data_IF_184300174808
#
_entry.id   IF_184300174808
#
_cell.length_a   1.000
_cell.length_b   1.000
_cell.length_c   1.000
_cell.angle_alpha   90.00
_cell.angle_beta   90.00
_cell.angle_gamma   90.00
#
_symmetry.space_group_name_H-M   'P 1'
#
loop_
_entity.id
_entity.type
_entity.pdbx_description
1 polymer ?
#
# COMPACT_ATOMS: atom_id res chain seq x y z
N UNK A 1 0.83 -18.29 -5.51
CA UNK A 1 0.14 -17.37 -4.54
C UNK A 1 -0.95 -16.46 -4.74
N UNK A 2 -2.43 -16.15 -4.96
CA UNK A 2 -2.95 -15.12 -4.75
C UNK A 2 -3.10 -14.16 -4.52
N UNK A 3 -2.75 -13.00 -5.62
CA UNK A 3 -2.46 -11.75 -5.30
C UNK A 3 -3.94 -11.14 -4.78
N UNK A 4 -3.45 -10.41 -3.20
CA UNK A 4 -4.74 -9.74 -2.64
C UNK A 4 -5.10 -8.52 -3.41
N UNK A 5 -6.15 -8.21 -4.02
CA UNK A 5 -6.77 -7.42 -4.62
C UNK A 5 -7.77 -6.76 -3.71
N UNK A 6 -8.28 -5.63 -3.34
CA UNK A 6 -9.65 -4.82 -2.79
C UNK A 6 -10.64 -5.55 -3.49
N UNK A 7 -11.96 -5.71 -2.93
CA UNK A 7 -12.99 -5.95 -3.70
C UNK A 7 -13.38 -4.95 -4.72
N UNK A 8 -13.31 -5.73 -6.21
CA UNK A 8 -13.59 -4.51 -7.26
C UNK A 8 -15.00 -4.04 -7.44
N UNK A 9 -15.30 -3.45 -8.52
CA UNK A 9 -16.43 -2.75 -9.31
C UNK A 9 -17.04 -1.25 -8.44
N UNK A 10 -18.30 -0.83 -8.44
CA UNK A 10 -18.79 0.53 -7.99
C UNK A 10 -20.03 -0.22 -7.14
N UNK A 11 -20.45 -1.11 -6.66
CA UNK A 11 -21.44 -1.62 -5.84
C UNK A 11 -21.47 -1.43 -4.61
N UNK A 12 -22.25 -1.88 -3.47
CA UNK A 12 -23.30 -1.74 -2.42
C UNK A 12 -21.75 -2.49 -1.30
N UNK A 13 -21.00 -3.57 -1.46
CA UNK A 13 -20.07 -4.56 -1.17
C UNK A 13 -18.62 -4.25 -1.61
N UNK A 14 -18.83 -3.04 -2.91
CA UNK A 14 -17.39 -2.88 -3.27
C UNK A 14 -16.44 -1.90 -2.54
N UNK A 15 -15.12 -2.03 -2.56
CA UNK A 15 -13.98 -1.27 -1.82
C UNK A 15 -14.31 0.52 -2.23
N UNK A 16 -14.44 0.77 -3.54
CA UNK A 16 -15.23 1.87 -3.78
C UNK A 16 -15.91 2.54 -2.84
N UNK A 17 -17.04 1.76 -2.48
CA UNK A 17 -18.55 2.14 -1.43
C UNK A 17 -18.19 1.82 -0.30
N UNK A 18 -16.95 0.91 -0.12
CA UNK A 18 -16.36 1.30 1.78
C UNK A 18 -14.63 1.93 2.15
N UNK A 19 -14.19 2.67 1.27
CA UNK A 19 -13.49 3.26 1.89
C UNK A 19 -12.74 4.34 2.32
N UNK A 20 -13.82 4.56 3.31
CA UNK A 20 -14.22 6.17 3.92
C UNK A 20 -13.15 6.05 4.87
N UNK A 21 -12.61 5.51 5.52
CA UNK A 21 -11.25 5.74 5.93
C UNK A 21 -10.04 5.85 5.51
N UNK A 22 -9.57 5.06 4.39
CA UNK A 22 -8.60 5.44 3.76
C UNK A 22 -8.83 7.04 3.07
N UNK A 23 -10.18 7.43 2.38
CA UNK A 23 -10.03 8.49 1.89
C UNK A 23 -10.18 9.89 2.86
N UNK A 24 -10.41 9.45 4.34
CA UNK A 24 -10.30 10.29 5.22
C UNK A 24 -8.74 10.98 5.51
N UNK A 25 -8.13 9.53 5.36
CA UNK A 25 -6.51 9.51 6.02
C UNK A 25 -5.57 10.17 4.53
N UNK A 26 -5.93 9.85 3.55
CA UNK A 26 -5.50 10.69 2.00
C UNK A 26 -5.93 12.55 2.35
N UNK A 27 -7.14 12.43 2.53
CA UNK A 27 -7.33 13.94 3.26
C UNK A 27 -6.55 14.71 4.09
N UNK A 28 -6.02 14.12 4.93
CA UNK A 28 -5.44 14.41 5.87
C UNK A 28 -4.03 14.26 5.97
N UNK A 29 -3.44 13.80 4.64
CA UNK A 29 -1.83 13.61 4.39
C UNK A 29 -1.82 14.36 2.95
N UNK A 30 -3.07 15.06 2.73
CA UNK A 30 -3.16 16.10 1.51
C UNK A 30 -1.90 17.43 1.74
N UNK A 31 -2.13 18.04 2.95
CA UNK A 31 -1.06 18.69 2.46
C UNK A 31 0.59 18.67 2.69
N UNK A 32 0.79 16.90 3.32
CA UNK A 32 2.32 16.85 3.13
C UNK A 32 2.59 16.21 1.88
N UNK A 33 1.67 15.78 0.90
CA UNK A 33 1.71 15.37 -0.36
C UNK A 33 2.13 17.07 -1.66
N UNK A 34 0.84 17.61 -1.21
CA UNK A 34 0.90 19.22 -1.89
C UNK A 34 2.29 19.98 -1.51
N UNK A 35 3.51 19.75 -0.24
CA UNK A 35 4.23 20.29 0.32
C UNK A 35 5.34 20.06 -0.75
N UNK A 36 5.51 18.56 -0.68
CA UNK A 36 6.36 17.83 -1.33
C UNK A 36 6.87 17.66 -2.81
N UNK A 37 5.39 17.91 -3.26
CA UNK A 37 5.39 18.15 -4.94
C UNK A 37 5.93 19.69 -5.43
N UNK A 38 4.89 20.36 -4.41
CA UNK A 38 6.06 22.00 -4.87
C UNK A 38 7.46 22.17 -4.36
N UNK A 39 8.00 21.45 -3.32
CA UNK A 39 9.59 21.38 -3.06
C UNK A 39 9.98 20.61 -4.19
N UNK A 40 9.74 19.42 -5.20
CA UNK A 40 9.77 18.60 -5.62
C UNK A 40 10.00 19.84 -7.74
N UNK A 41 8.77 20.07 -7.37
CA UNK A 41 8.80 21.16 -8.99
C UNK A 41 10.13 22.16 -8.84
N UNK A 42 10.23 22.69 -7.69
CA UNK A 42 11.25 24.36 -7.40
C UNK A 42 12.65 23.55 -7.47
N UNK A 43 13.26 22.38 -7.45
CA UNK A 43 14.09 21.52 -7.71
C UNK A 43 14.71 21.23 -9.11
N UNK A 44 13.52 20.68 -9.94
CA UNK A 44 13.47 20.43 -11.02
C UNK A 44 13.64 21.53 -12.28
N UNK A 45 13.61 22.79 -11.48
CA UNK A 45 13.09 24.18 -12.03
C UNK A 45 12.22 24.18 -13.29
N UNK A 46 10.85 23.20 -13.10
CA UNK A 46 9.56 23.30 -13.71
C UNK A 46 10.03 22.30 -14.70
N UNK A 47 10.28 21.77 -15.00
CA UNK A 47 10.63 20.28 -16.52
C UNK A 47 9.56 20.75 -17.43
N UNK A 48 9.98 20.86 -18.84
CA UNK A 48 8.94 20.72 -19.84
C UNK A 48 7.92 19.62 -19.92
N UNK A 49 8.28 18.93 -19.37
CA UNK A 49 7.49 17.63 -19.25
C UNK A 49 7.92 16.98 -18.12
N UNK A 50 7.33 16.99 -16.98
CA UNK A 50 7.25 15.78 -16.09
C UNK A 50 6.86 14.47 -16.11
N UNK A 51 7.30 13.48 -16.00
CA UNK A 51 6.42 12.39 -16.23
C UNK A 51 5.74 12.22 -14.77
N UNK A 52 4.57 12.25 -15.16
CA UNK A 52 3.82 13.28 -14.76
C UNK A 52 3.58 14.52 -15.80
N UNK A 53 3.60 14.15 -17.03
CA UNK A 53 3.36 14.99 -18.62
C UNK A 53 3.58 16.48 -18.65
N UNK A 54 2.80 17.47 -19.73
CA UNK A 54 2.97 19.33 -20.37
C UNK A 54 3.92 18.89 -21.61
N UNK A 55 4.04 19.74 -22.27
CA UNK A 55 3.54 21.08 -22.26
C UNK A 55 2.36 21.46 -24.03
N UNK A 56 1.72 22.20 -23.02
CA UNK A 56 0.84 23.11 -24.25
C UNK A 56 -0.43 24.30 -23.49
N UNK A 57 0.19 24.89 -22.49
CA UNK A 57 -0.02 26.07 -21.70
C UNK A 57 0.61 25.67 -20.26
N UNK A 58 1.32 26.82 -20.25
CA UNK A 58 2.23 27.36 -19.04
C UNK A 58 2.03 26.64 -16.89
N UNK A 59 1.80 25.09 -17.21
CA UNK A 59 1.38 24.44 -16.03
C UNK A 59 1.64 23.26 -17.00
N UNK A 60 2.31 22.21 -15.58
CA UNK A 60 2.66 21.20 -15.82
C UNK A 60 0.78 20.35 -16.08
N UNK A 61 1.07 18.93 -16.76
CA UNK A 61 0.19 17.98 -16.52
C UNK A 61 0.66 16.82 -15.32
N UNK A 62 0.77 15.72 -15.52
CA UNK A 62 -0.64 14.37 -15.44
C UNK A 62 -0.32 13.25 -16.04
N UNK A 63 0.86 12.61 -16.60
CA UNK A 63 0.95 11.43 -16.99
C UNK A 63 0.88 10.68 -15.50
N UNK A 64 0.20 10.02 -14.97
CA UNK A 64 -0.48 9.58 -14.10
C UNK A 64 -0.61 8.06 -14.08
N UNK A 65 0.55 7.03 -13.64
CA UNK A 65 0.28 6.15 -13.42
C UNK A 65 -0.24 5.24 -11.96
N UNK A 66 -1.08 5.02 -12.13
CA UNK A 66 -2.28 3.46 -11.20
C UNK A 66 -1.56 2.18 -11.51
N UNK A 67 -1.16 2.03 -10.30
CA UNK A 67 0.06 0.63 -10.57
C UNK A 67 -1.08 -0.16 -9.29
N UNK A 68 -1.00 -1.50 -8.89
CA UNK A 68 -2.15 -2.32 -8.67
C UNK A 68 -1.31 -3.90 -9.00
N UNK A 69 -1.67 -4.68 -8.17
CA UNK A 69 -1.68 -6.01 -8.57
C UNK A 69 -2.72 -6.34 -9.75
N UNK A 70 -2.06 -7.46 -10.65
CA UNK A 70 -2.84 -8.18 -12.18
C UNK A 70 -3.94 -8.45 -11.47
N UNK A 71 -4.89 -8.67 -10.33
CA UNK A 71 -5.99 -8.91 -10.10
C UNK A 71 -6.90 -7.91 -9.80
N UNK A 72 -6.79 -6.95 -9.76
CA UNK A 72 -7.24 -5.32 -9.68
C UNK A 72 -8.20 -5.15 -10.53
N UNK A 73 -9.30 -4.64 -10.21
CA UNK A 73 -10.16 -3.75 -11.05
C UNK A 73 -10.22 -2.75 -11.68
N UNK A 74 -8.73 -2.25 -12.77
CA UNK A 74 -8.72 -1.12 -13.35
C UNK A 74 -9.32 -0.61 -14.48
N UNK A 75 -10.71 -1.82 -14.49
CA UNK A 75 -11.95 -1.56 -15.06
C UNK A 75 -12.33 -0.43 -14.93
N UNK A 76 -13.35 -0.43 -13.47
CA UNK A 76 -14.02 0.36 -12.83
C UNK A 76 -13.10 1.80 -12.40
N UNK A 77 -11.66 1.64 -12.32
CA UNK A 77 -11.19 2.97 -12.16
C UNK A 77 -11.35 3.73 -13.71
N UNK A 78 -10.90 3.16 -14.35
CA UNK A 78 -11.32 3.21 -16.06
C UNK A 78 -12.10 4.03 -17.00
N UNK A 79 -13.26 3.70 -15.62
CA UNK A 79 -14.79 4.40 -16.57
C UNK A 79 -14.39 5.62 -15.78
N UNK A 80 -13.91 6.39 -14.81
CA UNK A 80 -14.07 7.88 -14.36
C UNK A 80 -13.31 8.60 -15.16
N UNK A 81 -11.82 7.91 -15.99
CA UNK A 81 -11.06 8.64 -16.37
C UNK A 81 -11.60 9.71 -17.61
N UNK A 82 -12.61 9.51 -18.34
CA UNK A 82 -13.38 10.32 -19.39
C UNK A 82 -14.07 11.39 -18.46
N UNK A 83 -14.38 11.71 -17.29
CA UNK A 83 -15.12 12.43 -16.66
C UNK A 83 -14.03 13.65 -15.88
N UNK A 84 -12.68 12.86 -15.42
CA UNK A 84 -11.61 13.76 -14.38
C UNK A 84 -10.55 13.81 -15.38
N UNK A 85 -10.70 13.51 -16.74
CA UNK A 85 -9.96 13.99 -18.07
C UNK A 85 -10.45 15.57 -18.28
N UNK A 86 -12.08 15.66 -17.82
CA UNK A 86 -12.56 17.05 -17.81
C UNK A 86 -12.15 17.50 -16.67
N UNK A 87 -12.00 17.34 -15.73
CA UNK A 87 -11.94 18.32 -15.10
C UNK A 87 -10.67 19.07 -14.37
N UNK A 88 -9.59 18.13 -15.34
CA UNK A 88 -8.11 18.36 -15.28
C UNK A 88 -7.69 19.08 -16.43
N UNK A 89 -9.10 19.58 -17.62
CA UNK A 89 -8.68 20.27 -18.85
C UNK A 89 -7.80 19.51 -20.07
N UNK A 90 -7.57 17.75 -19.71
CA UNK A 90 -6.95 16.90 -20.78
C UNK A 90 -5.66 17.24 -20.61
N UNK A 91 -4.94 17.83 -19.28
CA UNK A 91 -3.96 17.94 -18.35
C UNK A 91 -3.43 16.47 -18.10
N UNK A 92 -3.95 15.40 -17.97
CA UNK A 92 -4.09 14.55 -17.27
C UNK A 92 -3.88 12.93 -17.90
N UNK A 93 -2.79 12.42 -18.76
CA UNK A 93 -2.88 11.08 -18.88
C UNK A 93 -2.67 9.96 -18.19
N UNK A 94 -3.68 9.07 -17.93
CA UNK A 94 -4.06 7.92 -16.73
C UNK A 94 -3.89 6.84 -17.77
N UNK A 95 -2.47 5.82 -17.02
CA UNK A 95 -2.13 4.77 -17.41
C UNK A 95 -1.94 3.62 -16.63
N UNK A 96 -2.29 2.41 -16.93
CA UNK A 96 -2.08 1.52 -15.62
C UNK A 96 -1.28 0.78 -15.69
N UNK A 97 -0.67 0.40 -14.58
CA UNK A 97 0.26 -0.91 -14.48
C UNK A 97 0.40 -1.50 -13.48
N UNK A 98 -0.20 -2.87 -14.33
CA UNK A 98 -0.75 -4.32 -13.57
C UNK A 98 1.01 -4.75 -13.11
N UNK A 99 1.34 -5.00 -11.68
CA UNK A 99 2.15 -5.59 -10.97
C UNK A 99 2.71 -5.49 -9.73
N UNK A 100 3.18 -6.23 -9.42
CA UNK A 100 3.70 -6.19 -7.42
C UNK A 100 4.72 -4.82 -7.54
N UNK A 101 4.43 -3.54 -6.62
CA UNK A 101 5.59 -2.56 -6.01
C UNK A 101 6.60 -3.75 -5.67
N UNK A 102 6.80 -4.94 -4.87
CA UNK A 102 8.34 -5.55 -4.85
C UNK A 102 8.92 -5.86 -6.07
N UNK A 103 8.64 -5.54 -7.26
CA UNK A 103 8.94 -5.84 -8.27
C UNK A 103 9.93 -4.81 -9.15
N UNK A 104 10.45 -4.64 -10.16
CA UNK A 104 10.44 -3.53 -11.11
C UNK A 104 9.28 -3.12 -11.72
N UNK A 105 8.76 -2.22 -11.79
CA UNK A 105 7.66 -1.39 -12.70
C UNK A 105 7.65 -0.60 -13.61
N UNK A 106 8.74 0.25 -13.38
CA UNK A 106 8.93 1.04 -14.64
C UNK A 106 10.42 1.45 -14.80
N UNK A 107 10.70 1.88 -16.36
CA UNK A 107 11.99 2.01 -16.54
C UNK A 107 12.90 2.90 -15.83
N UNK A 108 14.00 2.76 -15.60
CA UNK A 108 15.48 3.67 -14.82
C UNK A 108 15.11 4.76 -14.58
N UNK A 109 15.06 5.38 -13.50
CA UNK A 109 15.38 6.97 -13.53
C UNK A 109 13.96 7.71 -14.44
N UNK A 110 12.83 6.76 -14.78
CA UNK A 110 11.63 7.90 -15.21
C UNK A 110 10.80 8.23 -14.04
N UNK A 111 10.64 7.76 -12.87
CA UNK A 111 9.32 8.36 -11.66
C UNK A 111 10.13 9.75 -10.77
N UNK A 112 8.80 10.74 -11.45
CA UNK A 112 9.83 12.34 -10.48
C UNK A 112 9.34 11.93 -9.19
N UNK A 113 7.66 11.76 -9.23
CA UNK A 113 7.12 11.86 -7.94
C UNK A 113 6.25 9.89 -7.83
N UNK A 114 6.16 9.44 -6.15
CA UNK A 114 5.62 8.40 -5.87
C UNK A 114 4.78 8.58 -4.95
N UNK A 115 3.82 8.33 -4.86
CA UNK A 115 2.58 7.77 -3.69
C UNK A 115 2.22 6.82 -3.77
N UNK A 116 2.11 6.54 -2.69
CA UNK A 116 1.47 5.25 -1.87
C UNK A 116 0.80 5.32 -0.53
N UNK A 117 -0.66 4.90 -0.36
CA UNK A 117 -1.15 5.08 0.67
C UNK A 117 -2.23 3.50 0.99
N UNK A 118 -2.41 3.26 2.11
CA UNK A 118 -2.79 1.85 2.41
C UNK A 118 -2.70 0.93 1.99
N UNK A 119 -1.23 0.75 1.07
CA UNK A 119 -0.88 -0.82 0.22
C UNK A 119 0.38 -1.23 0.98
N UNK A 120 1.66 -0.43 1.45
CA UNK A 120 2.99 -1.36 2.01
C UNK A 120 2.38 -2.01 2.94
N UNK A 121 1.84 -2.05 4.08
CA UNK A 121 1.53 -2.91 4.94
C UNK A 121 1.33 -4.60 4.43
N UNK A 122 0.34 -5.01 3.38
CA UNK A 122 0.34 -6.36 3.02
C UNK A 122 1.73 -6.39 2.24
N UNK A 123 2.21 -7.41 3.05
CA UNK A 123 3.19 -8.37 2.10
C UNK A 123 3.47 -9.27 1.53
N UNK A 124 4.37 -9.44 1.07
CA UNK A 124 5.01 -10.01 -0.66
C UNK A 124 4.05 -11.87 -0.50
N UNK A 125 4.46 -12.16 0.91
CA UNK A 125 3.59 -13.33 1.19
C UNK A 125 3.12 -13.44 2.57
N UNK A 126 3.00 -14.69 2.85
CA UNK A 126 2.73 -15.26 4.34
C UNK A 126 4.27 -15.67 4.90
N UNK A 127 4.01 -14.96 5.83
CA UNK A 127 5.96 -15.37 6.57
C UNK A 127 5.76 -17.06 6.95
N UNK A 128 6.97 -17.64 7.09
CA UNK A 128 7.32 -19.03 7.23
C UNK A 128 7.69 -19.23 8.98
N UNK A 129 7.49 -20.54 9.39
CA UNK A 129 7.94 -20.46 10.47
C UNK A 129 6.58 -19.52 11.80
N UNK A 130 5.71 -19.96 11.42
CA UNK A 130 4.05 -19.69 12.36
C UNK A 130 3.19 -20.98 12.49
N UNK A 131 3.99 -22.06 12.84
CA UNK A 131 3.38 -23.68 13.30
C UNK A 131 3.22 -23.60 14.58
N UNK A 132 3.56 -22.45 15.22
CA UNK A 132 2.88 -22.57 16.95
C UNK A 132 2.14 -21.55 16.79
N UNK A 133 1.25 -20.77 15.47
CA UNK A 133 -0.04 -19.58 15.56
C UNK A 133 -1.33 -20.15 15.86
N UNK A 134 -1.38 -21.12 16.82
CA UNK A 134 -2.67 -22.05 16.94
C UNK A 134 -3.75 -20.97 17.33
N UNK A 135 -5.25 -21.48 16.94
CA UNK A 135 -6.18 -20.83 17.13
C UNK A 135 -6.51 -19.47 16.36
N UNK A 136 -5.42 -18.95 15.60
CA UNK A 136 -4.93 -17.09 15.12
C UNK A 136 -5.17 -17.01 13.52
N UNK A 137 -5.30 -16.10 13.21
CA UNK A 137 -4.99 -15.38 11.85
C UNK A 137 -4.27 -14.99 11.66
N UNK A 138 -3.48 -14.18 12.33
CA UNK A 138 -2.49 -13.42 12.64
C UNK A 138 -1.98 -12.74 13.76
N UNK A 139 -0.55 -12.13 13.99
CA UNK A 139 0.07 -11.98 15.39
C UNK A 139 -0.99 -11.10 16.52
N UNK A 140 -1.19 -11.91 17.87
CA UNK A 140 -1.84 -12.00 18.85
C UNK A 140 -1.34 -12.11 20.06
N UNK A 141 -1.82 -11.19 21.01
CA UNK A 141 -1.04 -11.43 22.76
C UNK A 141 -1.25 -13.20 22.92
N UNK A 142 0.11 -13.12 23.32
CA UNK A 142 0.62 -14.35 23.96
C UNK A 142 0.61 -15.32 22.49
N UNK A 143 1.59 -14.87 21.43
CA UNK A 143 2.07 -15.39 20.31
C UNK A 143 3.50 -15.55 20.45
N UNK A 144 3.77 -16.53 20.24
CA UNK A 144 5.33 -16.76 20.64
C UNK A 144 6.18 -15.54 20.12
N UNK A 145 6.93 -15.17 20.93
CA UNK A 145 8.55 -14.42 19.96
C UNK A 145 9.05 -14.34 18.39
N UNK A 146 8.95 -16.22 18.03
CA UNK A 146 9.04 -16.62 17.04
C UNK A 146 8.43 -16.03 16.14
N UNK A 147 6.96 -15.88 16.18
CA UNK A 147 5.73 -15.56 14.81
C UNK A 147 5.95 -14.15 14.88
N UNK A 148 6.31 -13.17 16.14
CA UNK A 148 6.22 -11.80 16.11
C UNK A 148 7.62 -11.68 15.00
N UNK A 149 9.15 -12.21 15.08
CA UNK A 149 9.53 -11.90 14.40
C UNK A 149 9.95 -12.12 13.03
N UNK A 150 9.18 -13.48 12.69
CA UNK A 150 8.67 -13.80 11.30
C UNK A 150 8.09 -13.07 10.53
N UNK A 151 6.98 -12.56 11.22
CA UNK A 151 6.34 -11.09 10.23
C UNK A 151 6.96 -9.81 10.09
N UNK A 152 7.99 -9.34 11.44
CA UNK A 152 8.84 -7.99 11.64
C UNK A 152 9.52 -8.63 10.22
N UNK A 153 10.55 -9.51 10.30
CA UNK A 153 11.55 -10.03 8.86
C UNK A 153 10.99 -9.83 7.84
N UNK A 154 10.52 -10.96 7.45
CA UNK A 154 9.61 -10.60 6.48
C UNK A 154 8.90 -9.17 5.73
N UNK A 155 8.44 -8.45 6.83
CA UNK A 155 8.14 -7.12 6.22
C UNK A 155 9.51 -6.15 5.87
N UNK A 156 11.07 -6.33 6.82
CA UNK A 156 12.21 -5.53 6.45
C UNK A 156 12.41 -5.72 4.82
N UNK A 157 12.10 -7.20 4.74
CA UNK A 157 12.27 -7.40 3.55
C UNK A 157 12.10 -7.30 2.43
N UNK A 158 10.46 -7.67 2.88
CA UNK A 158 9.59 -7.11 1.53
C UNK A 158 9.84 -5.19 1.43
N UNK A 159 9.65 -4.47 2.37
CA UNK A 159 10.42 -3.13 2.30
C UNK A 159 11.40 -2.79 1.58
N UNK A 160 12.76 -3.13 2.25
CA UNK A 160 13.93 -3.26 1.60
C UNK A 160 13.57 -3.02 0.00
N UNK A 161 13.06 -4.30 -0.26
CA UNK A 161 12.85 -4.44 -1.84
C UNK A 161 12.21 -3.52 -2.10
N UNK A 162 10.85 -3.31 -1.74
CA UNK A 162 10.43 -2.47 -2.22
C UNK A 162 10.78 -0.77 -2.27
N UNK A 163 11.99 -0.12 -1.57
CA UNK A 163 12.53 1.04 -1.67
C UNK A 163 13.69 0.72 -2.76
N UNK A 164 14.20 -0.48 -2.48
CA UNK A 164 15.29 -0.66 -3.82
C UNK A 164 14.84 -0.29 -5.20
N UNK A 165 13.52 -1.38 -5.02
CA UNK A 165 13.52 -1.34 -6.82
C UNK A 165 12.37 0.23 -7.18
N UNK A 166 12.32 0.80 -6.12
CA UNK A 166 12.27 2.66 -6.07
C UNK A 166 13.04 3.47 -6.38
N UNK A 167 14.34 3.13 -5.39
CA UNK A 167 15.54 3.61 -6.20
C UNK A 167 15.94 3.86 -7.52
N UNK A 168 15.56 2.85 -8.21
CA UNK A 168 16.10 2.54 -9.36
C UNK A 168 15.78 3.14 -10.27
N UNK A 169 13.96 3.26 -10.21
CA UNK A 169 12.76 3.90 -10.80
C UNK A 169 12.83 5.71 -10.91
N UNK A 170 13.33 6.14 -9.68
CA UNK A 170 13.24 7.46 -9.07
C UNK A 170 14.21 8.07 -9.83
N UNK A 171 13.79 9.66 -10.27
CA UNK A 171 15.06 10.70 -11.11
C UNK A 171 16.04 11.55 -9.76
N UNK A 172 17.05 11.63 -9.43
CA UNK A 172 17.94 12.25 -8.89
C UNK A 172 16.73 13.58 -8.20
N UNK A 173 16.54 13.80 -6.85
CA UNK A 173 15.53 14.87 -6.90
C UNK A 173 13.77 14.35 -6.64
N UNK A 174 13.73 13.44 -6.97
CA UNK A 174 12.39 12.72 -6.70
C UNK A 174 11.80 12.84 -5.86
N UNK A 175 10.51 12.52 -5.22
CA UNK A 175 9.70 12.64 -3.71
C UNK A 175 9.03 11.42 -3.78
N UNK A 176 9.13 10.87 -2.36
CA UNK A 176 7.99 9.88 -2.76
C UNK A 176 7.16 9.58 -1.11
N UNK A 177 6.07 9.77 -1.04
CA UNK A 177 5.74 10.21 0.09
C UNK A 177 4.71 9.04 0.35
N UNK A 178 4.74 8.21 1.19
CA UNK A 178 4.13 6.81 1.76
C UNK A 178 3.39 6.97 3.14
N UNK A 179 1.95 6.39 2.86
CA UNK A 179 1.35 6.29 4.00
C UNK A 179 0.95 4.81 4.02
N UNK A 180 0.55 4.19 5.47
CA UNK A 180 0.61 2.84 5.93
C UNK A 180 0.22 3.04 7.28
N UNK A 181 -0.60 1.71 7.51
CA UNK A 181 -1.12 1.18 8.83
C UNK A 181 0.49 0.99 9.50
N UNK A 182 0.69 1.43 10.41
CA UNK A 182 1.85 1.28 11.81
C UNK A 182 1.12 1.33 13.17
N UNK A 183 2.25 0.67 14.15
CA UNK A 183 1.80 0.64 15.28
C UNK A 183 2.72 2.07 16.47
N UNK A 184 2.79 2.42 17.46
CA UNK A 184 3.44 2.58 18.19
C UNK A 184 4.15 1.74 19.04
N UNK A 185 4.98 2.85 19.80
CA UNK A 185 6.35 1.82 20.24
C UNK A 185 5.46 1.32 21.84
N UNK A 186 4.42 1.53 22.17
CA UNK A 186 3.69 0.90 23.48
C UNK A 186 3.79 -0.92 23.77
N UNK A 187 4.57 -1.37 23.87
CA UNK A 187 4.79 -3.12 24.23
C UNK A 187 5.31 -3.92 23.30
N UNK A 188 6.25 -4.35 23.08
CA UNK A 188 6.48 -5.58 22.25
C UNK A 188 5.51 -6.47 22.34
N UNK A 189 4.67 -6.81 22.84
CA UNK A 189 3.78 -7.79 23.11
C UNK A 189 2.28 -6.94 22.66
N UNK A 190 2.28 -5.69 22.38
CA UNK A 190 0.99 -5.08 21.97
C UNK A 190 -0.20 -5.30 22.39
N UNK A 191 -1.65 -4.61 23.34
CA UNK A 191 -2.14 -5.03 23.55
C UNK A 191 -3.57 -4.62 22.79
N UNK A 192 -3.02 -3.32 21.85
CA UNK A 192 -4.48 -2.41 21.13
C UNK A 192 -4.67 -2.65 19.87
N UNK A 193 -3.05 -3.06 19.20
CA UNK A 193 -2.76 -2.45 17.96
C UNK A 193 -3.47 -3.59 16.68
N UNK A 194 -3.96 -4.29 17.10
CA UNK A 194 -4.36 -6.15 16.43
C UNK A 194 -6.06 -6.18 17.07
N UNK A 195 -6.55 -5.36 17.51
CA UNK A 195 -8.07 -5.68 17.71
C UNK A 195 -8.46 -6.76 16.75
N UNK A 196 -9.06 -6.02 15.34
CA UNK A 196 -9.73 -6.15 13.91
C UNK A 196 -9.29 -8.12 14.00
N UNK A 197 -8.02 -8.03 13.89
CA UNK A 197 -7.91 -9.18 13.31
C UNK A 197 -7.69 -10.61 14.88
N UNK A 198 -7.59 -10.03 16.10
CA UNK A 198 -7.60 -11.20 17.16
C UNK A 198 -9.54 -11.16 17.28
N UNK A 199 -10.37 -10.78 16.97
CA UNK A 199 -11.49 -10.60 16.71
C UNK A 199 -12.11 -11.66 15.60
N UNK A 200 -11.21 -11.44 14.69
CA UNK A 200 -11.89 -12.48 13.37
C UNK A 200 -10.95 -13.81 13.40
N UNK A 201 -10.17 -13.52 14.46
CA UNK A 201 -9.36 -15.42 14.90
C UNK A 201 -10.57 -15.84 15.77
N UNK A 202 -11.35 -15.13 16.32
CA UNK A 202 -12.37 -15.72 17.71
C UNK A 202 -13.35 -15.93 17.43
N UNK A 203 -13.88 -15.05 16.16
CA UNK A 203 -14.92 -15.13 15.64
C UNK A 203 -15.37 -16.41 14.67
N UNK A 204 -14.55 -16.59 14.22
CA UNK A 204 -14.29 -18.05 13.30
C UNK A 204 -14.30 -19.43 13.74
N UNK A 205 -13.57 -19.64 15.05
CA UNK A 205 -13.61 -20.27 15.78
C UNK A 205 -14.91 -20.07 16.64
N UNK A 206 -15.45 -19.79 17.29
CA UNK A 206 -17.07 -19.30 18.28
C UNK A 206 -18.13 -19.64 17.27
N UNK A 207 -17.87 -19.42 16.09
CA UNK A 207 -19.20 -19.77 15.55
C UNK A 207 -18.97 -20.51 14.96
N UNK A 208 -18.15 -21.59 14.75
CA UNK A 208 -17.66 -23.26 14.37
C UNK A 208 -18.11 -23.32 13.02
N UNK A 209 -17.64 -21.96 12.10
CA UNK A 209 -18.63 -21.94 10.54
C UNK A 209 -17.01 -22.44 10.03
N UNK A 210 -15.80 -22.38 10.10
CA UNK A 210 -14.87 -23.34 9.33
C UNK A 210 -14.23 -24.38 10.28
N UNK A 211 -13.05 -25.40 10.25
CA UNK A 211 -12.49 -26.22 11.21
C UNK A 211 -11.55 -25.55 11.63
N UNK A 212 -11.27 -26.15 12.88
CA UNK A 212 -9.80 -25.34 13.91
C UNK A 212 -8.92 -25.63 12.91
N UNK A 213 -8.36 -26.66 12.10
CA UNK A 213 -7.75 -26.77 11.09
C UNK A 213 -7.19 -25.91 10.23
N UNK A 214 -8.37 -25.17 9.67
CA UNK A 214 -8.44 -24.44 8.52
C UNK A 214 -7.61 -23.16 9.10
N UNK A 215 -8.23 -22.86 10.31
CA UNK A 215 -8.30 -21.38 11.21
C UNK A 215 -6.67 -21.36 11.23
N UNK A 216 -6.14 -22.33 11.90
CA UNK A 216 -4.04 -22.71 12.39
C UNK A 216 -3.36 -23.16 10.94
N UNK A 217 -4.04 -23.04 9.71
CA UNK A 217 -3.39 -23.29 8.62
C UNK A 217 -3.27 -21.46 7.61
N UNK A 218 -4.38 -20.84 8.14
CA UNK A 218 -4.52 -19.39 7.39
C UNK A 218 -3.63 -18.34 8.30
N UNK A 219 -3.05 -18.08 7.48
CA UNK A 219 -2.10 -16.58 8.35
C UNK A 219 -2.04 -15.24 7.50
N UNK A 220 -2.67 -14.18 7.66
CA UNK A 220 -2.91 -13.23 6.78
C UNK A 220 -1.21 -12.65 6.79
N UNK A 221 -0.97 -12.36 5.39
CA UNK A 221 0.13 -11.70 4.75
C UNK A 221 0.03 -10.19 5.02
N UNK A 222 0.34 -9.34 6.34
CA UNK A 222 0.19 -7.91 6.58
C UNK A 222 0.93 -8.08 7.65
N UNK A 223 1.54 -6.39 8.24
CA UNK A 223 2.40 -6.50 9.33
C UNK A 223 2.51 -4.12 9.25
N UNK A 224 1.87 -4.16 10.10
CA UNK A 224 2.03 -2.80 10.78
C UNK A 224 3.29 -2.97 11.57
N UNK A 225 3.93 -2.00 10.84
CA UNK A 225 5.87 -1.59 11.86
C UNK A 225 6.08 -0.62 12.94
N UNK A 226 6.48 -0.65 13.44
CA UNK A 226 6.23 0.99 14.12
C UNK A 226 7.48 1.85 13.30
N UNK A 227 7.99 2.99 13.72
CA UNK A 227 8.71 3.85 13.63
C UNK A 227 10.03 3.23 13.68
N UNK A 228 10.39 2.85 14.12
CA UNK A 228 12.31 2.28 14.50
C UNK A 228 12.39 1.04 13.63
N UNK A 229 11.28 0.26 13.33
CA UNK A 229 10.84 -0.97 12.45
C UNK A 229 11.09 -0.39 11.02
N UNK A 230 10.53 1.02 10.55
CA UNK A 230 10.51 1.66 8.87
C UNK A 230 11.85 2.46 9.13
N UNK A 231 12.56 2.81 9.90
CA UNK A 231 13.60 3.87 10.08
C UNK A 231 15.00 2.71 9.95
N UNK A 232 15.05 1.52 10.02
CA UNK A 232 15.91 0.09 9.70
C UNK A 232 16.14 -0.47 8.98
N UNK A 233 14.85 -0.89 7.94
CA UNK A 233 14.94 -1.20 6.36
C UNK A 233 15.76 -0.68 5.61
#
# INVERSE_FOLDING_TARGET
MNALSMNGGDGEHSYFSNSDNQKNIISKTKPIVEENIKEMLLKLNFPICIKVSDLGSDLPEIDYCLNDLPQNDFNTSFKLVPSFNKEVQGKCFISGVPGSFYSRLFPTKSLHFLHSSYSIHWLSKVPQGLEDNINNVYIRSGCSLSVCHSYMYQFQTDFYSFLRMRSEEMLPNGRMVLTFIGKKDVDPLCRDGFYLWSLLSDALIDLGVVKQSEVDSFNLPFYNPNEGEVMKA
#
